data_IF_561808005731
#
_entry.id   IF_561808005731
#
_cell.length_a   1.000
_cell.length_b   1.000
_cell.length_c   1.000
_cell.angle_alpha   90.00
_cell.angle_beta   90.00
_cell.angle_gamma   90.00
#
_symmetry.space_group_name_H-M   'P 1'
#
loop_
_entity.id
_entity.type
_entity.pdbx_description
1 polymer ?
#
# COMPACT_ATOMS: atom_id res chain seq x y z
N UNK A 1 23.07 1.21 7.20
CA UNK A 1 21.96 1.92 7.83
C UNK A 1 20.77 0.92 8.25
N UNK A 2 20.44 0.81 9.88
CA UNK A 2 19.39 -0.06 9.92
C UNK A 2 17.93 1.28 9.97
N UNK A 3 16.63 0.33 10.52
CA UNK A 3 15.82 0.55 10.60
C UNK A 3 15.41 1.87 12.17
N UNK A 4 16.61 1.24 13.17
CA UNK A 4 16.76 1.66 14.49
C UNK A 4 17.21 2.67 14.25
N UNK A 5 18.17 3.19 13.49
CA UNK A 5 19.20 4.74 13.50
C UNK A 5 18.52 5.72 12.78
N UNK A 6 17.40 5.21 11.89
CA UNK A 6 17.15 5.90 10.69
C UNK A 6 15.16 6.53 11.10
N UNK A 7 15.02 5.65 11.18
CA UNK A 7 13.55 4.85 11.75
C UNK A 7 12.58 4.64 10.48
N UNK A 8 13.25 4.60 9.36
CA UNK A 8 12.73 3.62 7.99
C UNK A 8 13.77 2.69 7.68
N UNK A 9 13.10 1.90 7.04
CA UNK A 9 14.19 0.51 6.15
C UNK A 9 13.81 0.68 4.54
N UNK A 10 14.31 1.13 2.97
CA UNK A 10 13.69 0.56 2.38
C UNK A 10 14.13 -0.74 1.74
N UNK A 11 13.11 -1.01 1.14
CA UNK A 11 13.02 -2.95 1.02
C UNK A 11 12.93 -2.77 -0.74
N UNK A 12 13.69 -2.53 -1.58
CA UNK A 12 14.26 -2.50 -2.76
C UNK A 12 13.59 -3.69 -3.34
N UNK A 13 13.06 -3.43 -4.88
CA UNK A 13 11.98 -4.86 -4.91
C UNK A 13 11.39 -6.03 -4.27
N UNK A 14 10.73 -5.50 -3.25
CA UNK A 14 9.70 -6.64 -2.11
C UNK A 14 8.85 -7.24 -2.81
N UNK A 15 8.25 -6.45 -3.34
CA UNK A 15 7.36 -7.21 -4.62
C UNK A 15 8.23 -6.91 -6.06
N UNK A 16 7.47 -7.77 -6.56
CA UNK A 16 7.87 -8.76 -8.11
C UNK A 16 6.81 -8.00 -9.19
N UNK A 17 7.76 -7.07 -10.01
CA UNK A 17 7.28 -6.92 -11.23
C UNK A 17 5.41 -6.79 -11.74
N UNK A 18 4.75 -8.37 -11.60
CA UNK A 18 3.69 -8.87 -11.67
C UNK A 18 2.65 -8.10 -10.70
N UNK A 19 3.72 -8.61 -9.26
CA UNK A 19 2.29 -7.94 -8.17
C UNK A 19 2.22 -6.12 -7.97
N UNK A 20 3.14 -5.70 -8.84
CA UNK A 20 3.38 -4.08 -8.83
C UNK A 20 2.43 -3.78 -9.92
N UNK A 21 2.53 -4.46 -10.87
CA UNK A 21 1.34 -4.18 -12.21
C UNK A 21 -0.16 -4.60 -11.93
N UNK A 22 -0.34 -5.69 -11.30
CA UNK A 22 -1.84 -6.18 -10.86
C UNK A 22 -2.45 -5.03 -10.17
N UNK A 23 -1.03 -4.69 -8.61
CA UNK A 23 -1.78 -3.65 -7.77
C UNK A 23 -2.23 -2.36 -8.61
N UNK A 24 -1.36 -2.10 -9.60
CA UNK A 24 -1.84 -0.64 -10.35
C UNK A 24 -3.33 -0.39 -11.11
N UNK A 25 -3.19 -1.94 -12.17
CA UNK A 25 -4.28 -1.83 -12.94
C UNK A 25 -5.61 -2.30 -11.59
N UNK A 26 -5.57 -2.76 -10.41
CA UNK A 26 -6.77 -3.20 -9.86
C UNK A 26 -6.90 -1.31 -8.96
N UNK A 27 -5.94 -0.67 -8.90
CA UNK A 27 -5.80 0.79 -8.37
C UNK A 27 -7.38 1.62 -9.39
N UNK A 28 -6.34 1.64 -10.78
CA UNK A 28 -7.30 2.36 -11.92
C UNK A 28 -8.62 2.13 -11.76
N UNK A 29 -8.93 0.72 -11.76
CA UNK A 29 -10.26 0.30 -11.97
C UNK A 29 -10.88 0.44 -10.76
N UNK A 30 -10.47 0.27 -9.46
CA UNK A 30 -10.90 1.27 -8.23
C UNK A 30 -11.40 2.89 -8.36
N UNK A 31 -10.20 3.17 -9.02
CA UNK A 31 -10.33 4.90 -9.00
C UNK A 31 -12.03 5.05 -10.12
N UNK A 32 -12.04 4.19 -11.12
CA UNK A 32 -13.41 4.41 -12.19
C UNK A 32 -14.45 3.87 -11.17
N UNK A 33 -14.50 2.85 -10.52
CA UNK A 33 -15.58 2.50 -9.82
C UNK A 33 -16.06 3.44 -8.21
N UNK A 34 -15.51 3.73 -8.10
CA UNK A 34 -15.53 4.74 -7.09
C UNK A 34 -15.83 6.18 -7.35
N UNK A 35 -15.07 6.48 -8.24
CA UNK A 35 -15.30 7.78 -8.98
C UNK A 35 -15.14 8.96 -8.09
N UNK A 36 -16.40 9.83 -7.93
CA UNK A 36 -16.36 11.00 -6.76
C UNK A 36 -16.45 10.73 -5.22
N UNK A 37 -16.73 9.17 -4.91
CA UNK A 37 -16.60 9.01 -3.40
C UNK A 37 -15.54 8.31 -2.89
N UNK A 38 -14.53 8.50 -4.30
CA UNK A 38 -13.27 7.77 -3.78
C UNK A 38 -12.13 8.45 -3.09
N UNK A 39 -12.19 7.82 -1.61
CA UNK A 39 -11.82 8.09 -0.34
C UNK A 39 -12.13 9.23 0.34
N UNK A 40 -13.65 9.68 -0.08
CA UNK A 40 -14.12 10.94 0.73
C UNK A 40 -14.17 10.55 1.90
N UNK A 41 -13.79 9.43 2.85
CA UNK A 41 -13.32 9.63 4.48
C UNK A 41 -12.44 9.90 4.87
N UNK A 42 -11.29 10.26 3.70
CA UNK A 42 -10.03 10.64 4.13
C UNK A 42 -9.71 12.32 3.39
N UNK A 43 -8.82 12.86 3.98
CA UNK A 43 -8.57 14.03 3.01
C UNK A 43 -7.91 14.32 1.58
N UNK A 44 -8.52 15.10 0.50
CA UNK A 44 -8.63 14.90 -0.94
C UNK A 44 -7.66 15.91 -1.19
N UNK A 45 -7.22 15.72 -2.16
CA UNK A 45 -5.83 16.80 -3.03
C UNK A 45 -6.35 16.85 -4.17
N UNK A 46 -6.58 18.00 -4.59
CA UNK A 46 -6.93 18.56 -6.30
C UNK A 46 -5.79 17.94 -7.47
N UNK A 47 -6.41 17.26 -8.26
CA UNK A 47 -5.41 16.39 -9.07
C UNK A 47 -4.33 15.30 -8.61
N UNK A 48 -5.28 14.66 -7.43
CA UNK A 48 -4.78 13.02 -7.14
C UNK A 48 -6.07 12.18 -7.13
N UNK A 49 -5.66 10.74 -7.50
CA UNK A 49 -6.51 10.06 -6.79
C UNK A 49 -6.24 9.70 -5.70
N UNK A 50 -7.31 8.85 -4.47
CA UNK A 50 -6.79 8.19 -3.31
C UNK A 50 -8.21 7.55 -3.32
N UNK A 51 -7.83 6.62 -2.83
CA UNK A 51 -8.64 5.39 -2.34
C UNK A 51 -8.46 5.12 -1.07
N UNK A 52 -9.34 4.45 -0.02
CA UNK A 52 -9.20 4.45 1.69
C UNK A 52 -9.67 2.92 1.39
N UNK A 53 -8.84 2.25 2.52
CA UNK A 53 -9.30 0.88 2.71
C UNK A 53 -9.19 -0.18 1.58
N UNK A 54 -7.88 -0.09 1.29
CA UNK A 54 -7.62 -0.66 0.39
C UNK A 54 -7.42 -2.19 0.39
N UNK A 55 -6.43 -2.26 1.55
CA UNK A 55 -7.11 -3.86 2.26
C UNK A 55 -8.40 -4.39 2.30
N UNK A 56 -9.22 -3.99 1.73
CA UNK A 56 -10.77 -4.77 1.87
C UNK A 56 -10.96 -4.91 0.58
N UNK A 57 -10.48 -4.55 -0.48
CA UNK A 57 -10.91 -3.70 -1.79
C UNK A 57 -9.81 -5.04 -3.04
N UNK A 58 -8.94 -5.88 -2.54
CA UNK A 58 -8.50 -6.61 -3.08
C UNK A 58 -7.38 -7.48 -3.17
N UNK A 59 -7.50 -8.37 -2.83
CA UNK A 59 -6.25 -9.53 -2.62
C UNK A 59 -5.17 -9.45 -3.08
N UNK A 60 -4.78 -8.53 -4.22
CA UNK A 60 -3.60 -7.90 -4.66
C UNK A 60 -2.89 -6.78 -3.52
N UNK A 61 -3.82 -6.10 -2.77
CA UNK A 61 -3.17 -5.57 -1.88
C UNK A 61 -2.71 -6.10 -0.34
N UNK A 62 -2.84 -7.23 0.11
CA UNK A 62 -2.91 -7.96 0.93
C UNK A 62 -1.27 -8.20 1.70
N UNK A 63 -0.75 -8.49 -0.09
CA UNK A 63 0.44 -8.50 0.84
C UNK A 63 1.10 -7.12 1.37
N UNK A 64 0.72 -5.69 1.17
CA UNK A 64 1.48 -4.92 1.52
C UNK A 64 1.52 -4.72 3.81
N UNK A 65 0.69 -5.47 3.55
CA UNK A 65 0.69 -6.04 4.87
C UNK A 65 1.11 -7.31 5.78
N UNK A 66 1.34 -8.17 4.77
CA UNK A 66 1.33 -9.54 4.78
C UNK A 66 3.02 -10.21 5.22
N UNK A 67 3.31 -9.80 3.74
CA UNK A 67 5.18 -9.73 3.24
C UNK A 67 5.82 -10.18 4.65
N UNK A 68 6.64 -11.16 4.70
CA UNK A 68 7.43 -11.44 5.68
C UNK A 68 8.58 -10.45 6.21
N UNK A 69 9.39 -9.90 4.95
CA UNK A 69 10.27 -8.38 5.86
C UNK A 69 9.44 -7.53 6.26
N UNK A 70 7.90 -6.94 5.97
CA UNK A 70 7.95 -6.04 6.26
C UNK A 70 6.93 -6.49 8.03
N UNK A 71 6.27 -7.68 8.06
CA UNK A 71 6.09 -8.48 9.32
C UNK A 71 7.45 -8.24 10.26
N UNK A 72 8.44 -8.86 9.53
CA UNK A 72 10.05 -9.14 10.66
C UNK A 72 10.09 -7.43 11.19
N UNK A 73 10.21 -6.27 10.00
CA UNK A 73 10.36 -4.77 10.50
C UNK A 73 9.38 -4.21 11.81
N UNK A 74 8.10 -5.11 11.38
CA UNK A 74 6.96 -4.22 12.45
C UNK A 74 7.29 -5.00 13.64
N UNK A 75 7.45 -6.44 14.05
CA UNK A 75 7.77 -7.07 14.94
C UNK A 75 9.28 -6.22 15.41
N UNK A 76 10.18 -5.93 14.83
CA UNK A 76 11.55 -5.26 15.65
C UNK A 76 10.96 -3.75 16.16
N UNK A 77 10.31 -3.13 15.64
CA UNK A 77 9.86 -1.47 16.34
C UNK A 77 8.85 -1.98 17.43
N UNK A 78 8.11 -3.30 17.48
CA UNK A 78 6.43 -3.17 18.31
C UNK A 78 6.95 -4.44 19.28
N UNK A 79 7.89 -4.67 18.93
CA UNK A 79 8.17 -5.80 20.11
C UNK A 79 7.39 -7.10 20.31
#
# INVERSE_FOLDING_TARGET
MTLDDQGYLPLPGILSETQVQTMRARFDELVQEEGEKAGTEVHQEAGTNRLSDLANKGACFEVCFTHPKVLACIRHVLG
#
